data_IF_352072958636
#
_entry.id   IF_352072958636
#
_cell.length_a   1.000
_cell.length_b   1.000
_cell.length_c   1.000
_cell.angle_alpha   90.00
_cell.angle_beta   90.00
_cell.angle_gamma   90.00
#
_symmetry.space_group_name_H-M   'P 1'
#
loop_
_entity.id
_entity.type
_entity.pdbx_description
1 polymer ?
#
# COMPACT_ATOMS: atom_id res chain seq x y z
N UNK A 1 3.22 -16.43 24.08
CA UNK A 1 2.65 -15.47 23.86
C UNK A 1 2.66 -14.18 22.80
N UNK A 2 2.27 -14.99 21.55
CA UNK A 2 2.38 -14.02 20.42
C UNK A 2 0.81 -13.68 19.65
N UNK A 3 0.13 -13.83 19.95
CA UNK A 3 -1.32 -13.68 19.17
C UNK A 3 -1.89 -12.49 19.21
N UNK A 4 -1.33 -10.95 20.10
CA UNK A 4 -2.16 -9.96 20.56
C UNK A 4 -1.15 -8.81 19.53
N UNK A 5 0.19 -9.72 18.91
CA UNK A 5 0.66 -8.44 18.56
C UNK A 5 0.90 -8.30 16.62
N UNK A 6 -0.19 -9.27 16.23
CA UNK A 6 -0.70 -8.99 14.93
C UNK A 6 -1.76 -9.16 14.36
N UNK A 7 -2.53 -7.87 14.15
CA UNK A 7 -3.94 -8.14 13.53
C UNK A 7 -3.71 -8.38 12.10
N UNK A 8 -4.57 -9.27 11.50
CA UNK A 8 -4.67 -9.21 10.27
C UNK A 8 -3.36 -9.87 9.68
N UNK A 9 -2.75 -10.49 10.67
CA UNK A 9 -0.86 -11.02 9.61
C UNK A 9 -0.06 -9.71 9.70
N UNK A 10 -0.30 -8.57 10.07
CA UNK A 10 1.04 -7.63 9.98
C UNK A 10 1.45 -7.31 11.52
N UNK A 11 2.61 -6.88 11.96
CA UNK A 11 2.80 -6.19 12.89
C UNK A 11 2.34 -5.12 13.44
N UNK A 12 2.30 -5.00 14.58
CA UNK A 12 1.27 -4.12 15.31
C UNK A 12 2.19 -2.40 14.97
N UNK A 13 3.41 -2.71 14.82
CA UNK A 13 4.86 -1.68 14.56
C UNK A 13 4.50 -0.59 13.48
N UNK A 14 4.03 -1.19 11.93
CA UNK A 14 3.91 -1.43 11.06
C UNK A 14 2.22 -0.15 10.89
N UNK A 15 1.37 -0.43 11.89
CA UNK A 15 -0.05 0.30 11.99
C UNK A 15 0.09 1.01 12.89
N UNK A 16 1.09 0.96 13.79
CA UNK A 16 1.92 2.60 13.98
C UNK A 16 2.41 3.80 13.39
N UNK A 17 2.85 3.03 12.42
CA UNK A 17 3.92 3.45 11.76
C UNK A 17 2.80 4.35 10.15
N UNK A 18 2.02 3.49 9.97
CA UNK A 18 0.78 4.05 9.01
C UNK A 18 0.25 5.37 9.82
N UNK A 19 -0.51 4.78 10.95
CA UNK A 19 -1.55 6.41 11.73
C UNK A 19 -0.36 7.02 11.51
N UNK A 20 0.93 7.33 11.94
CA UNK A 20 2.06 8.31 12.13
C UNK A 20 1.72 9.17 10.53
N UNK A 21 2.10 8.10 9.55
CA UNK A 21 1.66 8.23 8.08
C UNK A 21 0.36 9.48 8.27
N UNK A 22 -0.75 8.81 7.89
CA UNK A 22 -1.73 9.85 7.69
C UNK A 22 -1.78 11.04 8.66
N UNK A 23 -1.17 11.15 9.76
CA UNK A 23 -1.41 12.60 10.93
C UNK A 23 -0.25 13.19 10.29
N UNK A 24 0.76 12.82 9.81
CA UNK A 24 1.44 13.81 8.88
C UNK A 24 1.36 14.45 7.68
N UNK A 25 0.61 13.39 6.98
CA UNK A 25 -0.49 13.31 5.24
C UNK A 25 -1.21 15.14 5.64
N UNK A 26 -1.99 14.79 6.71
CA UNK A 26 -3.10 15.90 7.03
C UNK A 26 -2.29 16.66 7.13
N UNK A 27 -1.14 17.05 7.86
CA UNK A 27 -0.70 18.23 8.31
C UNK A 27 -0.14 18.86 7.24
N UNK A 28 0.28 17.73 6.09
CA UNK A 28 0.84 18.61 5.23
C UNK A 28 -0.09 18.81 3.92
N UNK A 29 -0.90 18.36 3.95
CA UNK A 29 -1.94 18.70 3.06
C UNK A 29 -2.65 20.19 3.63
N UNK A 30 -2.58 20.48 5.08
CA UNK A 30 -3.03 21.75 5.80
C UNK A 30 -2.08 23.30 5.53
N UNK A 31 -0.86 22.38 5.60
CA UNK A 31 0.23 23.82 4.98
C UNK A 31 -0.27 24.25 3.83
N UNK A 32 -0.03 23.07 2.62
CA UNK A 32 -0.08 23.34 1.55
C UNK A 32 -1.53 24.10 0.79
N UNK A 33 -2.30 23.90 1.65
CA UNK A 33 -3.67 24.48 1.19
C UNK A 33 -3.22 26.21 1.82
N UNK A 34 -3.01 25.98 3.10
CA UNK A 34 -3.06 27.20 3.24
C UNK A 34 -1.82 28.55 2.74
N UNK A 35 -0.59 27.66 2.39
CA UNK A 35 0.25 28.48 1.45
C UNK A 35 -0.19 28.19 0.40
N UNK A 36 -0.43 29.46 -0.63
CA UNK A 36 -0.09 29.38 -1.98
C UNK A 36 1.52 29.60 -2.52
N UNK A 37 2.24 29.51 -1.57
CA UNK A 37 3.91 28.77 -1.92
C UNK A 37 4.21 27.99 -0.80
N UNK A 38 4.81 27.21 -2.11
CA UNK A 38 4.97 25.42 -2.32
C UNK A 38 6.14 25.56 -0.96
N UNK A 39 6.89 26.06 0.23
CA UNK A 39 7.17 25.42 1.03
C UNK A 39 6.62 25.54 2.39
N UNK A 40 6.90 24.09 2.68
CA UNK A 40 6.97 23.38 4.10
C UNK A 40 7.49 24.36 5.23
N UNK A 41 6.67 24.17 6.12
CA UNK A 41 7.70 24.34 7.31
C UNK A 41 8.90 23.80 7.58
N UNK A 42 10.41 24.23 8.26
CA UNK A 42 11.03 23.36 8.59
C UNK A 42 10.97 22.59 9.27
N UNK A 43 9.66 22.57 10.40
CA UNK A 43 9.68 21.57 11.57
C UNK A 43 9.15 20.51 10.97
N UNK A 44 7.93 20.95 10.17
CA UNK A 44 7.48 19.67 9.58
C UNK A 44 7.93 18.88 8.51
N UNK A 45 8.81 19.88 7.71
CA UNK A 45 10.00 19.08 6.85
C UNK A 45 10.86 17.68 7.93
N UNK A 46 11.17 18.50 8.72
CA UNK A 46 11.90 17.65 9.60
C UNK A 46 11.13 16.47 10.43
N UNK A 47 10.23 16.91 10.36
CA UNK A 47 8.82 15.40 10.63
C UNK A 47 8.44 14.41 9.54
N UNK A 48 8.86 15.17 8.60
CA UNK A 48 8.61 14.20 7.04
C UNK A 48 10.36 13.51 6.78
N UNK A 49 11.05 14.15 7.81
CA UNK A 49 12.53 13.07 7.51
C UNK A 49 12.50 12.04 8.43
N UNK A 50 12.17 12.30 9.41
CA UNK A 50 11.91 11.35 10.39
C UNK A 50 10.83 10.36 10.42
N UNK A 51 10.00 10.55 9.61
CA UNK A 51 8.74 9.76 9.47
C UNK A 51 9.48 8.88 8.17
N UNK A 52 10.14 8.99 7.29
CA UNK A 52 10.90 8.79 5.93
C UNK A 52 11.86 7.54 6.37
N UNK A 53 12.48 8.01 7.33
CA UNK A 53 13.84 7.26 8.07
C UNK A 53 13.04 5.89 8.84
N UNK A 54 12.12 6.17 9.14
CA UNK A 54 11.47 5.06 10.50
C UNK A 54 10.76 4.14 9.17
N UNK A 55 9.92 4.73 8.10
CA UNK A 55 9.65 3.92 7.22
C UNK A 55 10.40 2.64 6.04
N UNK A 56 11.45 3.77 6.14
CA UNK A 56 12.35 2.84 5.02
C UNK A 56 13.80 2.04 6.11
N UNK A 57 13.86 2.44 7.17
CA UNK A 57 15.07 1.76 8.10
C UNK A 57 13.59 1.03 9.02
N UNK A 58 12.62 0.37 8.62
CA UNK A 58 11.94 -0.26 9.36
C UNK A 58 12.43 -1.60 9.04
N UNK A 59 12.90 -2.46 10.68
CA UNK A 59 13.65 -3.54 10.23
C UNK A 59 12.68 -4.78 10.04
N UNK A 60 12.18 -5.34 8.71
CA UNK A 60 11.65 -6.16 8.15
C UNK A 60 11.75 -7.78 8.90
N UNK A 61 13.06 -7.85 8.56
CA UNK A 61 13.34 -9.51 9.10
C UNK A 61 13.78 -9.86 10.12
N UNK A 62 13.87 -8.44 11.29
CA UNK A 62 14.00 -8.78 12.81
C UNK A 62 12.59 -8.69 13.14
N UNK A 63 11.82 -8.43 12.88
CA UNK A 63 10.34 -8.53 13.10
C UNK A 63 9.84 -9.77 12.69
N UNK A 64 9.95 -9.77 11.73
CA UNK A 64 9.66 -11.37 11.22
C UNK A 64 10.21 -12.34 11.90
N UNK A 65 11.36 -12.01 12.47
CA UNK A 65 12.49 -13.44 13.23
C UNK A 65 12.01 -14.29 14.43
N UNK A 66 11.30 -13.28 14.86
CA UNK A 66 10.09 -13.73 16.21
C UNK A 66 9.15 -14.75 15.55
N UNK A 67 8.74 -15.06 14.19
CA UNK A 67 7.72 -15.92 13.48
C UNK A 67 7.99 -17.00 13.36
N UNK A 68 9.52 -16.75 12.66
CA UNK A 68 10.08 -18.07 12.03
C UNK A 68 10.31 -19.04 13.25
N UNK A 69 10.55 -18.67 14.03
CA UNK A 69 11.16 -20.08 15.28
C UNK A 69 9.54 -20.31 15.64
N UNK A 70 8.57 -19.91 15.29
CA UNK A 70 7.21 -20.59 15.99
C UNK A 70 6.51 -22.00 15.40
N UNK A 71 7.46 -22.30 14.50
CA UNK A 71 7.69 -23.42 13.71
C UNK A 71 5.65 -23.72 12.94
N UNK A 72 5.39 -22.26 11.95
CA UNK A 72 4.27 -21.82 11.72
C UNK A 72 4.60 -21.96 10.08
N UNK A 73 5.41 -22.87 9.70
CA UNK A 73 5.76 -22.93 8.14
C UNK A 73 4.89 -22.26 6.76
N UNK A 74 3.93 -22.92 6.37
CA UNK A 74 2.85 -22.07 5.66
C UNK A 74 2.39 -21.04 5.92
N UNK A 75 1.97 -20.43 7.33
CA UNK A 75 1.62 -19.62 7.82
C UNK A 75 2.37 -18.63 7.83
N UNK A 76 3.38 -18.52 8.48
CA UNK A 76 4.89 -18.02 8.25
C UNK A 76 4.73 -17.17 6.68
N UNK A 77 5.02 -17.88 5.65
CA UNK A 77 5.57 -17.29 4.58
C UNK A 77 4.50 -16.46 4.11
N UNK A 78 2.80 -17.04 4.58
CA UNK A 78 1.95 -15.70 4.14
C UNK A 78 2.10 -14.41 5.40
N UNK A 79 2.42 -14.90 6.53
CA UNK A 79 2.86 -13.53 7.49
C UNK A 79 3.77 -12.45 6.80
N UNK A 80 4.84 -13.34 6.03
CA UNK A 80 5.72 -12.54 5.51
C UNK A 80 5.73 -11.80 4.48
N UNK A 81 5.16 -12.09 3.08
CA UNK A 81 4.54 -11.88 2.15
C UNK A 81 3.35 -10.37 2.57
N UNK A 82 2.67 -10.87 3.10
CA UNK A 82 2.24 -9.88 3.82
C UNK A 82 2.29 -8.78 4.72
N UNK A 83 3.30 -8.85 5.39
CA UNK A 83 3.75 -7.96 5.87
C UNK A 83 4.75 -7.34 5.10
N UNK A 84 5.53 -7.69 4.21
CA UNK A 84 6.70 -7.01 3.19
C UNK A 84 5.09 -6.07 2.18
N UNK A 85 4.58 -6.96 1.62
CA UNK A 85 3.31 -6.34 0.54
C UNK A 85 3.04 -4.89 1.45
N UNK A 86 2.37 -4.63 3.04
CA UNK A 86 2.14 -4.07 3.78
C UNK A 86 3.19 -3.09 3.82
N UNK A 87 4.21 -2.64 4.07
CA UNK A 87 5.58 -2.57 4.16
C UNK A 87 5.80 -1.46 2.97
N UNK A 88 5.54 -2.43 1.73
CA UNK A 88 5.92 -1.63 0.53
C UNK A 88 4.58 -0.60 0.30
N UNK A 89 3.67 -1.03 0.42
CA UNK A 89 2.77 0.06 0.03
C UNK A 89 2.48 0.83 1.58
N UNK A 90 3.41 1.15 2.12
CA UNK A 90 3.67 2.20 3.35
C UNK A 90 4.41 3.24 2.76
N UNK A 91 5.23 2.61 2.03
CA UNK A 91 6.32 3.61 1.54
C UNK A 91 6.01 4.37 0.53
N UNK A 92 4.80 3.43 -0.40
CA UNK A 92 4.09 4.13 -1.68
C UNK A 92 3.49 5.48 -1.37
N UNK A 93 2.80 5.23 0.12
CA UNK A 93 1.44 6.01 0.29
C UNK A 93 2.82 6.77 1.18
N UNK A 94 3.38 6.88 1.94
CA UNK A 94 4.60 7.92 1.92
C UNK A 94 5.06 8.46 0.95
N UNK A 95 5.32 8.03 0.20
CA UNK A 95 6.07 9.02 -1.37
C UNK A 95 5.57 9.65 -2.40
N UNK A 96 4.20 9.29 -1.97
CA UNK A 96 3.42 9.75 -2.89
C UNK A 96 2.51 10.98 -2.77
N UNK A 97 2.61 11.27 -1.08
CA UNK A 97 1.78 12.22 -0.49
C UNK A 97 2.63 13.34 0.48
N UNK A 98 3.99 12.48 0.38
CA UNK A 98 4.71 13.73 1.00
C UNK A 98 5.99 14.26 0.24
N UNK A 99 6.65 13.24 -0.39
CA UNK A 99 7.68 13.19 -1.04
C UNK A 99 7.07 13.48 -2.88
N UNK A 100 6.19 13.65 -3.08
CA UNK A 100 5.23 13.67 -4.37
C UNK A 100 6.26 12.81 -5.66
N UNK A 101 6.86 12.17 -4.87
CA UNK A 101 8.09 10.89 -5.93
C UNK A 101 7.15 10.78 -7.35
N UNK A 102 8.21 10.89 -8.32
CA UNK A 102 7.55 9.88 -9.56
C UNK A 102 6.82 8.69 -9.49
N UNK A 103 6.36 8.18 -10.36
CA UNK A 103 5.93 6.83 -10.41
C UNK A 103 7.32 5.61 -10.57
N UNK A 104 7.97 6.28 -11.66
CA UNK A 104 9.19 5.50 -12.35
C UNK A 104 10.01 5.16 -11.04
N UNK A 105 10.25 5.77 -9.74
CA UNK A 105 10.90 5.09 -8.68
C UNK A 105 10.17 4.50 -7.36
N UNK A 106 8.77 4.37 -8.17
CA UNK A 106 8.02 3.46 -7.01
C UNK A 106 7.64 2.17 -7.44
N UNK A 107 7.56 1.85 -8.61
CA UNK A 107 7.45 0.74 -9.57
C UNK A 107 8.36 -0.41 -9.00
N UNK A 108 9.26 -0.58 -8.48
CA UNK A 108 10.52 -1.23 -7.73
C UNK A 108 9.30 -2.04 -6.56
N UNK A 109 8.47 -0.64 -5.49
CA UNK A 109 7.44 -1.66 -4.46
C UNK A 109 5.99 -1.91 -5.20
N UNK A 110 5.53 -1.33 -6.37
CA UNK A 110 4.61 -1.97 -6.56
C UNK A 110 4.54 -3.57 -7.63
N UNK A 111 5.97 -4.08 -8.03
CA UNK A 111 6.37 -5.16 -8.67
C UNK A 111 6.59 -5.89 -7.57
N UNK A 112 7.37 -5.72 -6.36
CA UNK A 112 7.39 -6.32 -5.15
C UNK A 112 5.97 -6.82 -4.29
N UNK A 113 5.09 -5.66 -4.18
CA UNK A 113 3.40 -6.27 -3.61
C UNK A 113 3.09 -6.77 -4.83
N UNK A 114 2.88 -6.59 -5.93
CA UNK A 114 2.15 -7.66 -6.95
C UNK A 114 2.91 -9.07 -6.77
N UNK A 115 3.69 -9.64 -6.47
CA UNK A 115 4.69 -10.60 -6.43
C UNK A 115 4.02 -11.57 -4.98
N UNK A 116 3.97 -10.72 -4.13
CA UNK A 116 4.08 -11.18 -2.83
C UNK A 116 2.48 -11.52 -2.98
N UNK A 117 1.19 -10.48 -3.31
CA UNK A 117 0.11 -10.84 -3.46
C UNK A 117 0.01 -11.81 -4.16
N UNK A 118 0.75 -12.24 -5.26
CA UNK A 118 0.49 -13.46 -5.77
C UNK A 118 1.15 -14.76 -5.16
N UNK A 119 1.79 -14.78 -4.43
CA UNK A 119 2.39 -15.76 -3.90
C UNK A 119 1.78 -16.01 -2.98
N UNK A 120 1.03 -15.23 -1.87
CA UNK A 120 -0.04 -15.72 -1.31
C UNK A 120 -1.42 -16.05 -1.77
N UNK A 121 -1.88 -16.18 -2.35
CA UNK A 121 -3.08 -16.55 -3.51
C UNK A 121 -2.27 -17.88 -4.38
N UNK A 122 -1.49 -18.65 -4.25
CA UNK A 122 -0.77 -19.51 -4.37
C UNK A 122 -0.81 -20.53 -3.36
N UNK A 123 -0.13 -19.74 -2.09
CA UNK A 123 0.06 -20.22 -1.40
C UNK A 123 -1.86 -21.35 -0.71
N UNK A 124 -2.57 -20.27 -0.53
CA UNK A 124 -3.79 -20.31 -0.03
C UNK A 124 -4.15 -21.27 -1.36
N UNK A 125 -3.82 -21.18 -2.39
CA UNK A 125 -4.41 -22.25 -3.35
C UNK A 125 -4.08 -23.54 -2.84
N UNK A 126 -2.74 -23.57 -2.91
CA UNK A 126 -2.33 -25.10 -2.28
C UNK A 126 -2.51 -25.72 -1.11
N UNK A 127 -2.65 -24.65 -0.05
CA UNK A 127 -3.27 -25.37 1.43
C UNK A 127 -4.61 -25.16 1.32
N UNK A 128 -5.60 -24.84 0.37
CA UNK A 128 -7.00 -24.87 0.60
C UNK A 128 -7.16 -24.25 1.56
N UNK A 129 -6.35 -22.80 1.93
CA UNK A 129 -6.70 -21.92 2.98
C UNK A 129 -7.97 -20.71 2.18
N UNK A 130 -9.09 -20.67 2.63
CA UNK A 130 -10.01 -19.38 2.67
C UNK A 130 -9.57 -18.52 3.04
N UNK A 131 -9.17 -17.28 2.99
CA UNK A 131 -8.56 -16.21 3.95
C UNK A 131 -8.75 -14.95 2.79
N UNK A 132 -9.24 -13.99 2.89
CA UNK A 132 -9.38 -12.75 2.16
C UNK A 132 -7.99 -12.21 2.35
N UNK A 133 -7.34 -11.69 1.20
CA UNK A 133 -6.48 -11.16 1.07
C UNK A 133 -6.43 -9.45 1.94
N UNK A 134 -5.64 -8.89 2.44
CA UNK A 134 -5.41 -7.94 3.16
C UNK A 134 -5.41 -6.82 1.50
N UNK A 135 -6.62 -6.08 1.42
CA UNK A 135 -6.90 -5.21 0.11
C UNK A 135 -6.14 -3.88 0.01
N UNK A 136 -5.74 -3.49 0.87
CA UNK A 136 -5.05 -1.85 1.14
C UNK A 136 -3.77 -1.79 0.48
N UNK A 137 -3.23 -2.46 0.65
CA UNK A 137 -1.26 -2.89 -0.34
C UNK A 137 -1.46 -3.19 -2.04
N UNK A 138 -2.69 -4.53 -1.87
CA UNK A 138 -2.93 -4.20 -3.37
C UNK A 138 -3.37 -2.72 -4.49
N UNK A 139 -4.34 -2.35 -3.57
CA UNK A 139 -4.86 -1.29 -3.93
C UNK A 139 -3.91 -0.21 -3.81
N UNK A 140 -3.03 0.20 -3.36
CA UNK A 140 -2.12 1.16 -3.40
C UNK A 140 -1.20 1.02 -4.06
N UNK A 141 -0.85 -0.21 -4.45
CA UNK A 141 0.18 -0.94 -5.42
C UNK A 141 -0.35 -0.47 -6.78
N UNK A 142 -1.11 -0.80 -7.01
CA UNK A 142 -2.09 -0.90 -8.22
C UNK A 142 -2.57 0.31 -8.97
N UNK A 143 -2.81 1.53 -7.85
CA UNK A 143 -2.93 2.85 -8.34
C UNK A 143 -1.63 3.68 -9.07
N UNK A 144 -0.38 2.89 -9.09
CA UNK A 144 0.79 3.37 -9.18
C UNK A 144 1.15 2.43 -10.72
N UNK A 145 0.57 1.32 -11.03
CA UNK A 145 0.85 0.85 -11.70
C UNK A 145 0.38 1.03 -13.16
N UNK A 146 1.33 2.43 -13.97
CA UNK A 146 1.07 2.69 -15.07
C UNK A 146 1.63 1.66 -16.41
N UNK A 147 2.62 0.76 -16.09
CA UNK A 147 2.93 -0.15 -17.32
C UNK A 147 1.68 -0.85 -17.15
N UNK A 148 1.72 -1.33 -18.46
CA UNK A 148 0.29 -2.34 -18.82
C UNK A 148 0.59 -3.67 -18.77
N UNK A 149 1.88 -4.49 -18.71
CA UNK A 149 1.96 -5.47 -18.15
C UNK A 149 1.82 -5.31 -16.71
N UNK A 150 2.37 -4.62 -15.71
CA UNK A 150 1.43 -4.68 -14.49
C UNK A 150 0.05 -4.52 -14.32
N UNK A 151 -0.20 -3.69 -14.88
CA UNK A 151 -1.97 -3.77 -15.14
C UNK A 151 -2.82 -4.87 -15.12
N UNK A 152 -2.45 -5.77 -16.27
CA UNK A 152 -2.69 -6.76 -16.95
C UNK A 152 -2.89 -7.96 -15.52
N UNK A 153 -1.59 -7.89 -14.85
CA UNK A 153 -1.21 -8.70 -14.00
C UNK A 153 -2.05 -8.14 -12.96
N UNK A 154 -2.43 -6.98 -12.05
CA UNK A 154 -3.25 -6.75 -11.25
C UNK A 154 -4.89 -7.21 -11.73
N UNK A 155 -5.27 -6.84 -12.78
CA UNK A 155 -6.50 -7.27 -13.54
C UNK A 155 -6.81 -8.77 -13.08
N UNK A 156 -5.85 -9.63 -13.53
CA UNK A 156 -5.75 -11.27 -13.35
C UNK A 156 -5.66 -11.49 -11.49
N UNK A 157 -5.46 -10.69 -10.83
CA UNK A 157 -4.89 -10.87 -9.65
C UNK A 157 -6.52 -10.57 -8.84
N UNK A 158 -7.06 -9.43 -9.19
CA UNK A 158 -8.27 -8.72 -8.77
C UNK A 158 -9.69 -10.19 -9.68
N UNK A 159 -9.45 -10.21 -10.75
CA UNK A 159 -10.55 -11.75 -11.23
C UNK A 159 -10.45 -13.12 -10.02
N UNK A 160 -9.50 -13.54 -9.48
CA UNK A 160 -8.78 -14.42 -8.92
C UNK A 160 -9.43 -14.23 -7.71
N UNK A 161 -9.32 -13.26 -6.95
CA UNK A 161 -9.91 -12.97 -5.82
C UNK A 161 -11.19 -12.54 -5.06
N UNK A 162 -12.32 -11.95 -7.05
CA UNK A 162 -13.24 -11.70 -6.68
C UNK A 162 -13.99 -12.90 -5.98
N UNK A 163 -13.48 -14.09 -6.02
CA UNK A 163 -14.81 -15.31 -5.28
C UNK A 163 -14.67 -14.92 -3.72
N UNK A 164 -14.10 -13.83 -3.20
CA UNK A 164 -14.24 -13.93 -1.85
C UNK A 164 -15.17 -12.75 -1.80
N UNK A 165 -15.97 -11.86 -2.66
CA UNK A 165 -17.24 -11.56 -2.41
C UNK A 165 -17.26 -10.12 -1.81
N UNK A 166 -16.13 -9.22 -1.55
CA UNK A 166 -15.91 -8.46 -0.51
C UNK A 166 -16.15 -7.25 -1.72
N UNK A 167 -17.05 -6.59 -0.92
CA UNK A 167 -17.65 -5.10 -1.74
C UNK A 167 -16.58 -4.30 -1.72
N UNK A 168 -15.82 -3.84 -0.94
CA UNK A 168 -14.92 -2.92 -0.70
C UNK A 168 -13.80 -3.37 -1.82
N UNK A 169 -13.75 -4.14 -2.18
CA UNK A 169 -12.51 -4.64 -3.18
C UNK A 169 -13.09 -4.14 -4.38
N UNK A 170 -14.23 -4.79 -4.65
CA UNK A 170 -14.79 -4.32 -6.24
C UNK A 170 -15.04 -2.79 -6.62
N UNK A 171 -15.13 -1.81 -5.38
CA UNK A 171 -15.42 -0.21 -5.03
C UNK A 171 -13.84 -0.03 -5.35
N UNK A 172 -13.19 -0.55 -4.78
CA UNK A 172 -11.52 -0.20 -4.53
C UNK A 172 -10.98 -0.18 -6.40
N UNK A 173 -11.27 -1.40 -6.75
CA UNK A 173 -10.81 -2.06 -8.49
C UNK A 173 -11.31 -1.07 -9.45
N UNK A 174 -12.93 -0.57 -9.32
CA UNK A 174 -13.41 0.38 -10.36
C UNK A 174 -12.59 2.05 -10.18
N UNK A 175 -11.98 2.09 -8.89
CA UNK A 175 -11.03 3.61 -8.54
C UNK A 175 -9.68 2.98 -9.45
N UNK A 176 -9.22 2.40 -9.23
CA UNK A 176 -7.72 1.60 -9.96
C UNK A 176 -8.43 1.83 -11.42
N UNK A 177 -9.00 1.26 -12.46
CA UNK A 177 -9.30 1.18 -13.41
C UNK A 177 -9.60 2.73 -14.04
N UNK A 178 -10.25 3.11 -13.21
CA UNK A 178 -10.49 4.31 -13.22
C UNK A 178 -8.91 5.59 -13.55
N UNK A 179 -8.38 5.35 -12.98
CA UNK A 179 -6.85 5.93 -12.60
C UNK A 179 -6.19 5.25 -13.51
N UNK A 180 -6.10 4.04 -13.96
CA UNK A 180 -5.66 3.25 -15.51
C UNK A 180 -5.53 4.19 -16.83
N UNK A 181 -6.80 4.21 -16.71
CA UNK A 181 -7.42 4.82 -18.17
C UNK A 181 -7.36 6.49 -18.05
N UNK A 182 -7.11 7.08 -17.37
CA UNK A 182 -7.01 8.37 -17.19
C UNK A 182 -5.50 8.82 -17.11
N UNK A 183 -4.51 7.97 -16.82
CA UNK A 183 -3.17 7.70 -16.89
C UNK A 183 -2.58 8.58 -16.40
N UNK A 184 -0.83 8.45 -16.57
CA UNK A 184 -0.29 9.39 -16.35
C UNK A 184 -0.46 10.88 -16.69
N UNK A 185 -0.91 11.96 -16.32
CA UNK A 185 -1.26 13.64 -16.87
C UNK A 185 -0.40 13.61 -17.70
N UNK A 186 -0.66 14.31 -18.60
CA UNK A 186 0.63 15.34 -19.99
C UNK A 186 0.70 16.17 -18.73
N UNK A 187 0.11 17.07 -18.25
CA UNK A 187 0.35 18.43 -17.03
C UNK A 187 1.65 18.37 -16.19
N UNK A 188 2.41 17.46 -16.38
CA UNK A 188 4.01 17.42 -15.72
C UNK A 188 3.74 16.57 -14.25
N UNK A 189 2.18 16.40 -13.38
CA UNK A 189 1.92 15.53 -12.38
C UNK A 189 2.58 13.87 -12.32
N UNK A 190 2.88 13.77 -11.39
CA UNK A 190 3.95 12.33 -11.35
C UNK A 190 3.62 11.61 -10.58
N UNK A 191 2.51 11.64 -9.75
CA UNK A 191 1.94 10.70 -8.73
C UNK A 191 0.24 10.12 -9.61
N UNK A 192 -0.01 8.89 -8.17
CA UNK A 192 -1.36 9.13 -9.08
C UNK A 192 -2.52 9.59 -8.43
N UNK A 193 -3.47 9.82 -9.35
CA UNK A 193 -4.46 10.30 -9.44
C UNK A 193 -5.86 10.01 -8.31
N UNK A 194 -5.25 8.82 -7.52
CA UNK A 194 -6.43 8.30 -6.81
C UNK A 194 -7.42 8.71 -5.93
N UNK A 195 -6.66 9.48 -5.44
CA UNK A 195 -7.66 10.17 -4.46
C UNK A 195 -8.47 11.51 -4.84
N UNK A 196 -8.06 12.10 -6.31
CA UNK A 196 -9.06 12.77 -7.11
C UNK A 196 -10.11 11.96 -7.70
N UNK A 197 -10.11 11.08 -8.00
CA UNK A 197 -10.80 10.22 -8.81
C UNK A 197 -12.04 9.33 -7.45
N UNK A 198 -11.69 9.50 -6.44
CA UNK A 198 -11.86 8.84 -5.29
C UNK A 198 -13.48 10.08 -5.15
N UNK A 199 -12.85 11.05 -4.64
CA UNK A 199 -13.35 12.64 -4.43
C UNK A 199 -14.74 12.85 -5.65
N UNK A 200 -14.20 12.87 -6.84
CA UNK A 200 -14.99 13.01 -7.81
C UNK A 200 -16.22 11.60 -8.30
N UNK A 201 -16.03 10.91 -8.22
CA UNK A 201 -16.51 9.44 -8.31
C UNK A 201 -17.51 9.14 -7.20
N UNK A 202 -17.34 10.35 -6.00
CA UNK A 202 -18.15 10.09 -4.68
C UNK A 202 -18.38 8.65 -3.49
N UNK A 203 -16.86 7.84 -4.25
CA UNK A 203 -16.54 6.72 -3.70
C UNK A 203 -16.31 6.26 -2.54
N UNK A 204 -16.79 5.38 -1.72
CA UNK A 204 -16.60 5.22 -0.10
C UNK A 204 -15.44 4.02 -0.14
N UNK A 205 -14.49 4.49 0.41
CA UNK A 205 -13.31 3.70 0.10
C UNK A 205 -13.00 3.07 1.98
N UNK A 206 -13.21 1.69 1.87
CA UNK A 206 -13.45 1.16 3.19
C UNK A 206 -12.30 0.44 2.88
N UNK A 207 -10.92 1.21 3.08
CA UNK A 207 -9.52 0.14 3.02
C UNK A 207 -8.85 0.00 4.20
#
# INVERSE_FOLDING_TARGET
MASYECIYGIPQSLLVLLQRTIDLIDKVDAARNKHVITTIPRDLERMCDDVEKDIFDWPLDLELSQYRDSNIGTSFDIIYYQTRSFHNALIIYFSQNVRLLSHRYLRQYVAEILHDIEAIEAIKTETKLLAAPLFWPAFMAATEAHDQHLQDRFRCWYEKVAVYGIKAVRTGTQVVYEVWKRGPTSDGRVTSQWRSVVEETRVTLML
#
